data_IF_620396465142
#
_entry.id   IF_620396465142
#
_cell.length_a   1.000
_cell.length_b   1.000
_cell.length_c   1.000
_cell.angle_alpha   90.00
_cell.angle_beta   90.00
_cell.angle_gamma   90.00
#
_symmetry.space_group_name_H-M   'P 1'
#
loop_
_entity.id
_entity.type
_entity.pdbx_description
1 polymer ?
#
# COMPACT_ATOMS: atom_id res chain seq x y z
N UNK A 1 7.82 7.02 11.98
CA UNK A 1 8.62 5.84 10.87
C UNK A 1 7.30 5.60 9.97
N UNK A 2 6.10 5.06 10.64
CA UNK A 2 4.79 4.56 10.25
C UNK A 2 4.49 5.15 9.07
N UNK A 3 3.78 6.73 9.67
CA UNK A 3 3.46 7.49 8.48
C UNK A 3 4.23 7.91 7.15
N UNK A 4 5.80 7.59 7.28
CA UNK A 4 6.40 7.60 5.86
C UNK A 4 6.27 6.12 5.52
N UNK A 5 5.86 5.40 6.46
CA UNK A 5 5.97 4.19 5.40
C UNK A 5 4.60 3.62 5.02
N UNK A 6 3.30 4.40 5.32
CA UNK A 6 2.00 4.42 4.71
C UNK A 6 2.13 5.06 3.29
N UNK A 7 2.87 6.43 3.83
CA UNK A 7 3.24 7.18 2.58
C UNK A 7 3.51 6.41 1.00
N UNK A 8 4.70 5.64 1.26
CA UNK A 8 5.47 4.96 0.80
C UNK A 8 4.39 3.45 -0.32
N UNK A 9 3.59 3.04 0.87
CA UNK A 9 2.34 2.25 0.07
C UNK A 9 1.81 2.88 -0.62
N UNK A 10 0.84 4.00 -0.25
CA UNK A 10 -0.06 4.76 -1.34
C UNK A 10 0.83 5.10 -2.50
N UNK A 11 1.78 5.76 -2.34
CA UNK A 11 2.63 5.88 -3.65
C UNK A 11 2.88 4.91 -4.25
N UNK A 12 3.44 4.11 -3.87
CA UNK A 12 3.41 2.62 -4.76
C UNK A 12 2.18 1.81 -5.74
N UNK A 13 1.07 1.85 -4.82
CA UNK A 13 0.06 1.32 -5.62
C UNK A 13 -0.45 2.29 -6.39
N UNK A 14 -0.45 3.92 -6.20
CA UNK A 14 -0.69 5.22 -7.28
C UNK A 14 0.61 5.44 -8.33
N UNK A 15 1.76 4.49 -8.06
CA UNK A 15 2.55 4.39 -9.08
C UNK A 15 2.32 3.24 -10.34
N UNK A 16 1.65 2.51 -9.85
CA UNK A 16 1.27 1.34 -10.41
C UNK A 16 -0.09 1.81 -11.31
N UNK A 17 -0.81 2.27 -10.57
CA UNK A 17 -2.58 2.94 -11.29
C UNK A 17 -2.18 3.73 -12.55
N UNK A 18 -1.12 4.98 -12.44
CA UNK A 18 -0.97 5.77 -13.26
C UNK A 18 0.10 5.08 -14.28
N UNK A 19 0.43 4.38 -14.40
CA UNK A 19 1.15 3.32 -15.75
C UNK A 19 0.08 2.33 -15.84
N UNK A 20 -0.99 1.79 -15.48
CA UNK A 20 -1.44 0.61 -16.02
C UNK A 20 -1.64 0.53 -17.58
N UNK A 21 -1.88 1.74 -18.57
CA UNK A 21 -2.60 1.79 -19.83
C UNK A 21 -1.32 1.14 -20.48
N UNK A 22 -0.26 1.10 -20.01
CA UNK A 22 1.36 0.44 -20.44
C UNK A 22 1.38 -1.14 -20.24
N UNK A 23 1.61 -1.57 -21.44
CA UNK A 23 1.11 -2.93 -21.31
C UNK A 23 1.86 -4.29 -20.65
N UNK A 24 3.31 -3.68 -20.65
CA UNK A 24 4.34 -4.06 -19.40
C UNK A 24 3.65 -4.16 -18.08
N UNK A 25 2.92 -3.47 -17.87
CA UNK A 25 2.11 -3.12 -16.21
C UNK A 25 1.13 -4.12 -16.26
N UNK A 26 0.40 -4.79 -16.82
CA UNK A 26 -0.48 -5.31 -16.55
C UNK A 26 0.13 -6.82 -16.42
N UNK A 27 1.42 -6.93 -17.71
CA UNK A 27 2.36 -8.86 -17.31
C UNK A 27 3.11 -8.37 -16.19
N UNK A 28 3.59 -7.74 -15.84
CA UNK A 28 4.60 -7.66 -14.87
C UNK A 28 3.83 -7.13 -13.67
N UNK A 29 2.58 -7.20 -12.88
CA UNK A 29 1.73 -6.71 -11.76
C UNK A 29 0.25 -7.18 -11.94
N UNK A 30 -0.08 -8.48 -12.52
CA UNK A 30 -1.33 -9.12 -13.06
C UNK A 30 -2.27 -9.35 -11.71
N UNK A 31 -1.69 -9.58 -10.35
CA UNK A 31 -2.31 -8.93 -9.23
C UNK A 31 -2.88 -7.85 -8.60
N UNK A 32 -2.33 -6.92 -9.65
CA UNK A 32 -3.13 -5.91 -9.09
C UNK A 32 -4.15 -5.00 -8.78
N UNK A 33 -5.27 -5.83 -9.68
CA UNK A 33 -5.97 -5.69 -10.00
C UNK A 33 -7.37 -6.29 -9.86
N UNK A 34 -6.34 -7.63 -8.70
CA UNK A 34 -7.30 -8.36 -7.76
C UNK A 34 -8.36 -7.79 -6.75
N UNK A 35 -9.47 -8.43 -6.46
CA UNK A 35 -9.63 -7.97 -5.04
C UNK A 35 -9.18 -8.03 -4.04
N UNK A 36 -8.28 -9.87 -4.14
CA UNK A 36 -7.39 -10.51 -2.51
C UNK A 36 -6.24 -9.08 -2.56
N UNK A 37 -5.60 -8.49 -3.56
CA UNK A 37 -4.34 -7.50 -3.07
C UNK A 37 -5.45 -6.12 -2.76
N UNK A 38 -6.24 -5.35 -2.75
CA UNK A 38 -6.97 -4.42 -2.46
C UNK A 38 -7.29 -4.73 -1.01
N UNK A 39 -7.90 -6.22 -0.93
CA UNK A 39 -8.13 -6.27 0.21
C UNK A 39 -6.55 -6.28 1.24
N UNK A 40 -5.27 -7.02 1.14
CA UNK A 40 -4.45 -6.61 1.71
C UNK A 40 -4.30 -5.33 1.91
N UNK A 41 -4.32 -4.96 1.14
CA UNK A 41 -3.88 -3.48 1.09
C UNK A 41 -4.60 -2.42 2.26
N UNK A 42 -5.75 -2.37 2.09
CA UNK A 42 -6.94 -1.88 3.28
C UNK A 42 -6.31 -2.59 4.37
N UNK A 43 -6.36 -3.93 4.91
CA UNK A 43 -5.79 -4.08 5.87
C UNK A 43 -4.61 -3.58 6.62
N UNK A 44 -3.31 -3.71 5.61
CA UNK A 44 -2.12 -2.96 6.29
C UNK A 44 -2.18 -1.19 6.53
N UNK A 45 -3.17 -0.77 5.57
CA UNK A 45 -3.09 0.54 6.23
C UNK A 45 -3.77 0.98 7.11
N UNK A 46 -5.09 -0.24 7.76
CA UNK A 46 -5.71 -0.02 9.22
C UNK A 46 -4.67 -0.37 9.66
N UNK A 47 -3.50 -1.74 9.48
CA UNK A 47 -2.74 -1.62 10.95
C UNK A 47 -1.40 -0.72 11.18
N UNK A 48 -1.12 0.22 10.08
CA UNK A 48 -0.20 1.29 9.69
C UNK A 48 -0.97 2.42 11.07
N UNK A 49 -2.45 2.53 10.99
CA UNK A 49 -3.26 3.72 11.37
C UNK A 49 -3.10 3.21 12.32
N UNK A 50 -3.17 2.39 13.28
CA UNK A 50 -3.45 1.20 14.94
C UNK A 50 -2.07 1.87 15.19
N UNK A 51 -0.80 1.34 14.42
CA UNK A 51 0.81 2.04 14.63
C UNK A 51 1.05 3.45 14.44
N UNK A 52 0.24 4.45 14.08
CA UNK A 52 0.49 5.61 14.07
C UNK A 52 0.01 6.08 15.94
N UNK A 53 -1.30 5.56 16.43
CA UNK A 53 -2.13 5.74 17.18
C UNK A 53 -0.99 5.27 18.59
N UNK A 54 -0.52 4.40 18.92
CA UNK A 54 0.64 3.65 19.77
C UNK A 54 1.32 4.72 20.26
N UNK A 55 1.01 5.26 21.55
CA UNK A 55 2.05 5.41 22.74
C UNK A 55 3.51 5.53 22.26
N UNK A 56 4.29 6.04 22.25
CA UNK A 56 5.71 5.94 22.14
C UNK A 56 6.79 5.03 23.07
N UNK A 57 6.77 3.62 22.42
CA UNK A 57 7.49 2.83 23.88
C UNK A 57 8.81 3.46 24.65
N UNK A 58 8.11 3.31 26.27
CA UNK A 58 8.39 4.08 27.39
C UNK A 58 10.15 3.42 27.31
N UNK A 59 11.13 3.74 27.71
CA UNK A 59 12.54 3.46 27.45
C UNK A 59 12.53 3.11 28.65
#
# INVERSE_FOLDING_TARGET
>A
VEALRTLRLIHYAAWLARRWDDPAFPAAFPWFNSQQYWQARILELREQIALMDEPPLVA
#
